data_IF_804193388059
#
_entry.id   IF_804193388059
#
_cell.length_a   1.000
_cell.length_b   1.000
_cell.length_c   1.000
_cell.angle_alpha   90.00
_cell.angle_beta   90.00
_cell.angle_gamma   90.00
#
_symmetry.space_group_name_H-M   'P 1'
#
loop_
_entity.id
_entity.type
_entity.pdbx_description
1 polymer ?
#
# COMPACT_ATOMS: atom_id res chain seq x y z
N UNK A 1 10.11 -32.13 -6.69
CA UNK A 1 9.77 -32.70 -5.66
C UNK A 1 8.27 -32.49 -4.93
N UNK A 2 7.66 -33.43 -4.26
CA UNK A 2 6.31 -33.79 -4.58
C UNK A 2 5.45 -32.70 -3.71
N UNK A 3 3.98 -32.13 -4.26
CA UNK A 3 2.65 -31.62 -4.02
C UNK A 3 2.30 -32.03 -3.41
N UNK A 4 2.16 -30.92 -1.96
CA UNK A 4 0.70 -31.42 -1.36
C UNK A 4 0.68 -30.22 -0.38
N UNK A 5 -0.57 -29.42 -1.36
CA UNK A 5 -1.00 -28.46 -0.24
C UNK A 5 -2.13 -28.23 -1.48
N UNK A 6 -3.16 -29.15 -1.79
CA UNK A 6 -4.47 -28.69 -1.90
C UNK A 6 -5.16 -28.09 -0.49
N UNK A 7 -5.34 -26.66 -1.00
CA UNK A 7 -6.74 -26.37 0.81
C UNK A 7 -7.92 -25.90 -0.43
N UNK A 8 -9.04 -26.59 -0.16
CA UNK A 8 -10.20 -26.40 -0.52
C UNK A 8 -10.68 -25.55 -0.05
N UNK A 9 -11.22 -24.50 -0.54
CA UNK A 9 -11.89 -23.05 -0.76
C UNK A 9 -12.93 -22.96 0.39
N UNK A 10 -13.76 -24.18 0.55
CA UNK A 10 -14.71 -24.25 1.93
C UNK A 10 -14.04 -24.33 2.95
N UNK A 11 -12.61 -24.95 2.89
CA UNK A 11 -12.07 -24.45 4.54
C UNK A 11 -11.54 -23.26 4.90
N UNK A 12 -11.55 -22.12 4.17
CA UNK A 12 -10.97 -20.79 4.20
C UNK A 12 -11.93 -20.29 4.46
N UNK A 13 -13.26 -20.53 4.45
CA UNK A 13 -14.71 -20.07 4.76
C UNK A 13 -14.60 -20.88 6.23
N UNK A 14 -14.28 -21.54 6.39
CA UNK A 14 -14.86 -22.72 7.85
C UNK A 14 -13.41 -22.30 8.58
N UNK A 15 -12.36 -21.78 8.08
CA UNK A 15 -10.82 -21.15 9.00
C UNK A 15 -11.43 -19.96 9.62
N UNK A 16 -12.30 -18.90 9.11
CA UNK A 16 -12.29 -17.55 9.17
C UNK A 16 -13.55 -17.74 10.05
N UNK A 17 -14.59 -19.01 9.82
CA UNK A 17 -15.58 -18.91 10.63
C UNK A 17 -15.54 -20.02 12.06
N UNK A 18 -14.43 -20.60 12.03
CA UNK A 18 -13.91 -21.15 12.97
C UNK A 18 -12.99 -20.63 14.79
N UNK A 19 -12.58 -19.41 13.94
CA UNK A 19 -11.96 -18.12 14.60
C UNK A 19 -13.02 -17.38 15.44
N UNK A 20 -13.68 -17.57 14.32
CA UNK A 20 -15.50 -16.81 14.71
C UNK A 20 -15.93 -17.45 15.70
N UNK A 21 -15.59 -18.58 16.03
CA UNK A 21 -16.23 -19.72 16.94
C UNK A 21 -15.98 -20.03 18.07
N UNK A 22 -14.41 -19.97 17.98
CA UNK A 22 -13.42 -20.26 19.27
C UNK A 22 -13.49 -19.14 20.08
N UNK A 23 -13.60 -17.76 19.32
CA UNK A 23 -13.38 -16.51 20.13
C UNK A 23 -15.46 -16.20 21.22
N UNK A 24 -15.95 -17.04 20.64
CA UNK A 24 -17.42 -17.24 21.14
C UNK A 24 -18.09 -17.57 22.72
N UNK A 25 -16.81 -18.14 22.72
CA UNK A 25 -17.16 -18.55 24.55
C UNK A 25 -16.53 -18.44 25.53
N UNK A 26 -17.14 -17.26 26.26
CA UNK A 26 -16.83 -17.28 27.56
C UNK A 26 -17.11 -18.04 28.68
N UNK A 27 -15.52 -18.28 29.08
CA UNK A 27 -15.16 -19.08 30.17
C UNK A 27 -14.86 -18.68 31.46
N UNK A 28 -15.07 -17.80 31.95
CA UNK A 28 -14.85 -17.72 33.56
C UNK A 28 -16.23 -16.65 34.71
N UNK A 29 -16.71 -17.35 35.24
CA UNK A 29 -17.45 -16.89 36.25
C UNK A 29 -16.26 -16.00 37.63
N UNK A 30 -16.69 -14.90 37.37
CA UNK A 30 -15.84 -14.70 39.07
C UNK A 30 -16.79 -13.06 39.48
N UNK A 31 -17.41 -13.36 40.77
CA UNK A 31 -17.58 -12.54 42.07
C UNK A 31 -16.56 -12.78 43.21
N UNK A 32 -16.35 -11.91 43.67
CA UNK A 32 -17.23 -10.66 44.34
C UNK A 32 -16.63 -9.44 44.71
N UNK A 33 -17.41 -8.50 45.09
CA UNK A 33 -17.53 -7.22 46.20
C UNK A 33 -16.59 -6.24 45.82
N UNK A 34 -17.29 -5.31 45.92
CA UNK A 34 -17.74 -3.68 46.44
C UNK A 34 -16.65 -2.72 46.42
N UNK A 35 -16.71 -1.36 45.89
CA UNK A 35 -16.26 -0.14 46.81
C UNK A 35 -14.92 0.26 46.40
N UNK A 36 -14.76 2.07 45.93
CA UNK A 36 -13.57 2.18 46.17
C UNK A 36 -13.26 3.57 45.07
N UNK A 37 -14.18 4.68 44.68
CA UNK A 37 -13.48 5.44 44.00
C UNK A 37 -12.53 5.77 43.15
N UNK A 38 -12.52 6.70 41.86
CA UNK A 38 -11.57 7.07 41.26
C UNK A 38 -11.60 7.06 39.93
N UNK A 39 -12.79 7.87 39.27
CA UNK A 39 -12.72 7.70 37.65
C UNK A 39 -10.75 8.66 37.50
N UNK A 40 -9.95 7.92 37.20
CA UNK A 40 -9.46 8.28 36.52
C UNK A 40 -9.06 7.12 34.91
N UNK A 41 -9.63 7.78 33.91
CA UNK A 41 -9.37 7.45 32.57
C UNK A 41 -7.80 7.35 32.25
N UNK A 42 -7.31 6.00 32.66
CA UNK A 42 -5.99 6.13 32.11
C UNK A 42 -6.43 5.46 30.48
N UNK A 43 -5.32 5.87 29.76
CA UNK A 43 -5.12 5.73 28.69
C UNK A 43 -5.12 4.22 28.47
N UNK A 44 -6.00 3.69 27.83
CA UNK A 44 -6.30 2.06 27.43
C UNK A 44 -4.90 1.78 26.56
N UNK A 45 -3.98 1.33 27.35
CA UNK A 45 -2.72 0.45 27.11
C UNK A 45 -3.35 -0.50 26.28
N UNK A 46 -2.80 -0.40 24.88
CA UNK A 46 -3.32 -1.05 23.55
C UNK A 46 -2.72 -2.96 24.12
N UNK A 47 -3.26 -3.87 24.32
CA UNK A 47 -2.73 -5.17 24.95
C UNK A 47 -1.62 -5.29 23.18
N UNK A 48 -0.45 -5.66 23.75
CA UNK A 48 0.64 -5.83 22.51
C UNK A 48 0.39 -7.33 21.59
N UNK A 49 -0.88 -7.98 22.65
CA UNK A 49 -0.83 -9.03 22.04
C UNK A 49 -2.14 -9.03 20.73
N UNK A 50 -2.81 -7.59 21.43
CA UNK A 50 -3.88 -7.22 19.72
C UNK A 50 -2.95 -6.65 18.59
N UNK A 51 -2.12 -5.80 19.12
CA UNK A 51 -1.18 -5.05 17.91
C UNK A 51 -0.47 -6.40 16.90
N UNK A 52 0.27 -7.39 17.60
CA UNK A 52 0.44 -8.66 17.00
C UNK A 52 -0.40 -9.19 16.33
N UNK A 53 -1.77 -9.51 16.90
CA UNK A 53 -2.88 -10.15 16.08
C UNK A 53 -3.37 -9.63 15.08
N UNK A 54 -3.27 -8.61 15.20
CA UNK A 54 -3.90 -7.63 14.04
C UNK A 54 -3.01 -7.08 13.03
N UNK A 55 -1.39 -7.56 13.21
CA UNK A 55 -0.44 -7.17 11.75
C UNK A 55 -0.52 -8.64 11.25
N UNK A 56 -0.42 -9.46 11.96
CA UNK A 56 -0.51 -11.39 11.56
C UNK A 56 -1.98 -11.35 10.38
N UNK A 57 -2.96 -10.70 10.91
CA UNK A 57 -4.54 -10.62 10.24
C UNK A 57 -4.09 -10.08 8.68
N UNK A 58 -3.67 -9.46 9.10
CA UNK A 58 -3.32 -8.07 7.66
C UNK A 58 -2.22 -8.47 6.70
N UNK A 59 -0.92 -9.47 7.24
CA UNK A 59 -0.14 -9.73 6.35
C UNK A 59 -0.81 -11.31 6.08
N UNK A 60 -1.45 -12.18 6.47
CA UNK A 60 -2.49 -13.12 6.01
C UNK A 60 -2.78 -12.78 4.99
N UNK A 61 -3.73 -12.21 5.12
CA UNK A 61 -4.43 -11.55 3.66
C UNK A 61 -3.81 -10.96 2.02
N UNK A 62 -2.67 -10.54 2.45
CA UNK A 62 -1.96 -9.98 1.77
C UNK A 62 -0.85 -11.39 1.23
N UNK A 63 -0.83 -11.95 1.95
CA UNK A 63 -0.04 -13.55 1.60
C UNK A 63 -0.98 -14.56 0.96
N UNK A 64 -2.31 -14.31 1.31
CA UNK A 64 -3.60 -14.97 0.44
C UNK A 64 -3.77 -14.71 -0.82
N UNK A 65 -3.66 -13.22 -1.26
CA UNK A 65 -4.04 -12.71 -2.34
C UNK A 65 -2.36 -13.36 -3.30
N UNK A 66 -1.37 -13.05 -2.59
CA UNK A 66 0.01 -13.76 -3.37
C UNK A 66 -0.20 -15.19 -3.82
N UNK A 67 -1.08 -15.75 -3.04
CA UNK A 67 -1.21 -17.34 -3.01
C UNK A 67 -2.14 -17.49 -4.39
N UNK A 68 -3.61 -17.03 -4.29
CA UNK A 68 -4.44 -17.08 -5.44
C UNK A 68 -3.78 -16.41 -6.80
N UNK A 69 -3.24 -15.72 -6.88
CA UNK A 69 -2.90 -15.34 -8.06
C UNK A 69 -1.57 -16.51 -8.66
N UNK A 70 -2.45 -17.24 -9.01
CA UNK A 70 -1.53 -18.51 -9.99
C UNK A 70 -1.41 -18.35 -11.45
N UNK A 71 -0.61 -17.02 -11.46
CA UNK A 71 0.21 -16.50 -12.60
C UNK A 71 1.48 -17.39 -13.45
N UNK A 72 1.61 -17.91 -14.05
CA UNK A 72 3.26 -18.13 -14.61
C UNK A 72 3.80 -16.55 -15.27
N UNK A 73 2.92 -15.48 -15.34
CA UNK A 73 3.36 -14.46 -16.08
C UNK A 73 3.93 -13.90 -15.06
N UNK A 74 5.52 -13.42 -15.07
CA UNK A 74 6.40 -12.73 -14.44
C UNK A 74 6.32 -11.33 -15.22
N UNK A 75 6.53 -10.64 -14.08
CA UNK A 75 7.09 -8.69 -14.72
C UNK A 75 8.67 -9.06 -15.37
N UNK A 76 8.86 -8.04 -16.22
CA UNK A 76 9.92 -8.50 -17.28
C UNK A 76 10.69 -7.91 -16.44
N UNK A 77 12.43 -8.35 -16.93
CA UNK A 77 13.55 -7.70 -16.19
C UNK A 77 13.50 -5.96 -16.26
N UNK A 78 13.55 -5.88 -14.98
CA UNK A 78 13.90 -4.33 -15.02
C UNK A 78 14.92 -3.51 -15.63
N UNK A 79 14.48 -2.78 -16.47
CA UNK A 79 15.51 -1.91 -17.58
C UNK A 79 15.64 -0.55 -17.24
N UNK A 80 15.88 0.31 -17.76
CA UNK A 80 16.10 1.68 -17.72
C UNK A 80 14.95 2.63 -18.30
N UNK A 81 14.46 2.08 -19.52
CA UNK A 81 13.31 2.41 -20.14
C UNK A 81 11.63 1.85 -19.25
N UNK A 82 11.84 0.65 -18.37
CA UNK A 82 10.43 0.43 -17.35
C UNK A 82 10.94 1.14 -16.14
N UNK A 83 12.00 1.36 -16.17
CA UNK A 83 12.39 2.50 -14.17
C UNK A 83 11.15 3.55 -14.88
N UNK A 84 11.46 4.24 -15.83
CA UNK A 84 10.65 5.41 -16.42
C UNK A 84 8.89 5.03 -16.34
N UNK A 85 8.50 4.18 -17.10
CA UNK A 85 7.37 3.52 -16.85
C UNK A 85 6.67 3.30 -15.53
N UNK A 86 7.56 2.56 -14.40
CA UNK A 86 7.21 2.84 -12.98
C UNK A 86 7.38 4.11 -12.51
N UNK A 87 7.86 4.92 -12.50
CA UNK A 87 8.16 5.91 -11.82
C UNK A 87 6.85 6.72 -12.46
N UNK A 88 6.41 7.14 -13.61
CA UNK A 88 5.03 7.00 -14.19
C UNK A 88 3.47 6.38 -13.61
N UNK A 89 4.00 5.50 -13.23
CA UNK A 89 3.20 4.40 -12.42
C UNK A 89 2.80 4.84 -11.03
N UNK A 90 4.38 5.45 -10.03
CA UNK A 90 4.44 5.81 -8.66
C UNK A 90 3.58 7.55 -8.91
N UNK A 91 3.84 8.06 -9.75
CA UNK A 91 3.19 9.09 -9.87
C UNK A 91 1.52 9.63 -10.00
N UNK A 92 1.03 8.52 -10.72
CA UNK A 92 -0.44 8.44 -10.86
C UNK A 92 -0.67 7.66 -9.63
N UNK A 93 -0.21 6.94 -8.91
CA UNK A 93 -0.31 6.40 -7.44
C UNK A 93 -0.18 7.18 -5.71
N UNK A 94 0.15 8.65 -6.78
CA UNK A 94 0.55 9.07 -5.46
C UNK A 94 -0.11 10.61 -5.63
N UNK A 95 -0.55 10.99 -6.67
CA UNK A 95 -1.14 12.24 -7.19
C UNK A 95 -2.34 12.90 -6.62
N UNK A 96 -3.14 11.69 -6.32
CA UNK A 96 -4.57 11.97 -5.42
C UNK A 96 -4.36 11.90 -4.14
N UNK A 97 -3.44 11.24 -3.94
CA UNK A 97 -3.00 10.45 -1.82
C UNK A 97 -3.54 11.84 -1.28
N UNK A 98 -2.86 12.80 -0.90
CA UNK A 98 -3.09 13.92 -0.07
C UNK A 98 -5.22 14.00 -0.11
N UNK A 99 -5.05 14.56 -1.29
CA UNK A 99 -6.47 15.11 -1.46
C UNK A 99 -8.08 13.57 -0.98
N UNK A 100 -7.65 12.73 -1.12
CA UNK A 100 -8.39 11.30 -0.95
C UNK A 100 -8.51 11.04 0.81
N UNK A 101 -7.14 11.13 1.19
CA UNK A 101 -6.52 10.98 3.08
C UNK A 101 -7.77 11.88 3.30
N UNK A 102 -7.55 13.66 3.17
CA UNK A 102 -8.19 14.44 3.49
C UNK A 102 -9.40 14.16 3.75
N UNK A 103 -10.25 13.81 2.67
CA UNK A 103 -11.50 13.37 2.45
C UNK A 103 -12.21 12.25 3.39
N UNK A 104 -11.21 11.18 3.64
CA UNK A 104 -11.10 9.79 4.37
C UNK A 104 -11.18 10.56 5.52
N UNK A 105 -10.43 11.58 5.97
CA UNK A 105 -10.10 12.39 7.39
C UNK A 105 -11.84 12.83 8.30
N UNK A 106 -12.07 13.62 6.78
CA UNK A 106 -13.49 14.20 7.21
C UNK A 106 -14.87 13.36 7.12
N UNK A 107 -14.74 12.39 6.46
CA UNK A 107 -15.48 11.44 6.99
C UNK A 107 -15.63 10.46 7.80
N UNK A 108 -14.45 10.28 8.62
CA UNK A 108 -14.16 9.79 9.90
C UNK A 108 -14.10 10.24 10.55
N UNK A 109 -14.12 11.75 10.68
CA UNK A 109 -14.68 12.38 11.69
C UNK A 109 -16.05 12.84 11.72
N UNK A 110 -17.14 12.94 10.89
CA UNK A 110 -18.45 13.10 10.43
C UNK A 110 -19.01 11.72 11.26
N UNK A 111 -18.26 10.81 11.25
CA UNK A 111 -18.58 9.56 11.92
C UNK A 111 -17.96 9.05 13.45
N UNK A 112 -17.52 10.20 13.74
CA UNK A 112 -17.32 9.97 15.40
C UNK A 112 -15.80 9.11 15.42
N UNK A 113 -15.00 8.59 14.58
CA UNK A 113 -14.01 7.69 14.42
C UNK A 113 -12.77 8.91 14.22
N UNK A 114 -12.29 9.30 15.53
CA UNK A 114 -11.60 9.98 16.36
C UNK A 114 -9.97 9.76 15.71
N UNK A 115 -9.66 8.53 15.85
CA UNK A 115 -8.21 7.57 15.93
C UNK A 115 -8.10 7.55 14.37
N UNK A 116 -8.62 7.10 13.96
CA UNK A 116 -8.80 6.99 12.24
C UNK A 116 -8.84 8.14 11.89
N UNK A 117 -9.57 9.89 11.80
CA UNK A 117 -8.94 10.93 11.24
C UNK A 117 -8.37 11.21 11.56
N UNK A 118 -7.39 10.96 12.53
CA UNK A 118 -6.60 11.33 13.10
C UNK A 118 -4.95 10.86 12.01
N UNK A 119 -5.22 9.93 12.06
CA UNK A 119 -4.21 8.51 11.43
C UNK A 119 -4.70 8.67 10.26
N UNK A 120 -5.55 9.47 9.07
CA UNK A 120 -6.09 9.80 8.06
C UNK A 120 -5.51 11.46 7.85
N UNK A 121 -5.39 12.28 8.92
CA UNK A 121 -4.77 13.28 8.47
C UNK A 121 -3.34 13.30 8.68
N UNK A 122 -2.70 12.44 9.49
CA UNK A 122 -1.41 12.34 9.54
C UNK A 122 -0.58 11.75 7.56
N UNK A 123 -1.45 10.78 7.94
CA UNK A 123 -1.37 10.38 6.20
C UNK A 123 -1.22 11.45 4.97
N UNK A 124 -2.18 11.81 5.59
CA UNK A 124 -2.31 13.55 4.48
C UNK A 124 -1.24 14.23 4.08
N UNK A 125 -0.37 14.14 5.39
CA UNK A 125 0.51 14.80 5.33
C UNK A 125 1.98 14.33 5.12
N UNK A 126 2.12 12.86 5.23
CA UNK A 126 3.02 12.41 4.83
C UNK A 126 3.03 12.01 3.48
N UNK A 127 2.29 11.86 2.53
CA UNK A 127 2.17 11.56 1.35
C UNK A 127 2.10 12.81 0.58
N UNK A 128 1.99 14.11 0.98
CA UNK A 128 2.10 15.19 0.62
C UNK A 128 3.43 15.41 -0.21
N UNK A 129 3.36 15.96 -1.53
CA UNK A 129 4.01 16.11 -2.72
C UNK A 129 5.02 15.00 -3.30
N UNK A 130 4.64 13.72 -2.90
CA UNK A 130 5.34 12.29 -3.57
C UNK A 130 5.29 12.23 -4.55
N UNK A 131 3.70 13.10 -5.46
CA UNK A 131 4.22 13.31 -6.54
C UNK A 131 5.14 13.71 -7.67
N UNK A 132 5.20 14.87 -6.55
CA UNK A 132 6.44 15.38 -7.56
C UNK A 132 7.84 15.07 -7.16
N UNK A 133 8.58 13.93 -6.52
CA UNK A 133 9.39 13.45 -6.53
C UNK A 133 9.30 12.30 -7.53
N UNK A 134 8.41 12.16 -8.29
CA UNK A 134 8.18 10.69 -8.79
C UNK A 134 8.55 11.63 -10.56
N UNK A 135 8.18 13.41 -10.60
CA UNK A 135 8.37 13.49 -11.77
C UNK A 135 9.61 14.59 -11.67
N UNK A 136 10.56 14.35 -10.76
CA UNK A 136 11.90 14.75 -10.37
C UNK A 136 12.97 14.00 -10.97
N UNK A 137 12.09 12.46 -10.63
CA UNK A 137 13.21 11.51 -11.09
C UNK A 137 12.78 11.26 -12.35
N UNK A 138 12.02 11.18 -13.14
CA UNK A 138 11.57 10.90 -14.54
C UNK A 138 12.65 12.20 -15.43
N UNK A 139 12.47 13.93 -14.56
CA UNK A 139 13.16 14.89 -15.28
C UNK A 139 14.90 14.31 -15.30
N UNK A 140 15.42 13.86 -13.96
CA UNK A 140 16.96 13.50 -14.02
C UNK A 140 17.07 12.19 -14.76
N UNK A 141 16.57 11.40 -15.34
CA UNK A 141 16.47 10.52 -16.39
C UNK A 141 16.70 11.21 -17.74
N UNK A 142 16.39 12.66 -18.23
CA UNK A 142 16.01 13.31 -19.27
C UNK A 142 15.10 13.62 -20.28
N UNK A 143 13.61 13.42 -19.29
CA UNK A 143 12.61 13.14 -19.86
C UNK A 143 12.15 14.58 -19.51
N UNK A 144 10.67 15.10 -20.62
CA UNK A 144 9.75 16.00 -20.07
C UNK A 144 8.49 14.93 -18.90
N UNK A 145 8.96 15.18 -17.89
CA UNK A 145 8.37 14.51 -16.87
C UNK A 145 7.00 14.59 -17.09
N UNK A 146 6.07 15.75 -17.25
CA UNK A 146 4.80 16.34 -17.52
C UNK A 146 4.20 15.69 -18.68
N UNK A 147 4.87 15.38 -19.71
CA UNK A 147 4.72 14.44 -21.11
C UNK A 147 4.47 13.25 -21.03
N UNK A 148 5.82 12.49 -20.24
CA UNK A 148 6.05 11.41 -20.04
C UNK A 148 4.49 10.68 -18.89
N UNK A 149 3.76 11.48 -18.00
CA UNK A 149 3.04 10.96 -17.25
C UNK A 149 1.77 10.98 -18.02
N UNK A 150 1.68 11.87 -19.01
CA UNK A 150 0.83 11.57 -19.96
C UNK A 150 0.28 11.36 -21.10
N UNK A 151 1.63 10.81 -21.59
CA UNK A 151 1.61 9.37 -22.13
C UNK A 151 1.94 7.99 -21.77
N UNK A 152 2.47 7.94 -20.64
CA UNK A 152 2.28 6.53 -19.57
C UNK A 152 0.86 6.76 -18.36
N UNK A 153 0.20 5.74 -19.24
CA UNK A 153 -0.71 5.80 -17.80
C UNK A 153 -0.73 3.97 -17.37
N UNK A 154 -0.01 3.11 -16.50
CA UNK A 154 -0.12 2.01 -16.33
C UNK A 154 -1.62 1.49 -16.09
N UNK A 155 -2.32 0.82 -17.05
CA UNK A 155 -3.31 0.03 -16.53
C UNK A 155 -3.75 -0.29 -15.26
N UNK A 156 -2.54 -1.49 -14.45
CA UNK A 156 -2.56 -1.82 -13.17
C UNK A 156 -2.80 -1.07 -12.26
N UNK A 157 -1.97 0.37 -12.71
CA UNK A 157 -1.97 1.52 -11.14
C UNK A 157 -3.36 2.10 -11.49
N UNK A 158 -3.84 2.14 -12.79
CA UNK A 158 -5.22 3.19 -12.46
C UNK A 158 -6.21 1.84 -11.98
N UNK A 159 -6.72 0.78 -11.95
CA UNK A 159 -7.21 -0.29 -11.03
C UNK A 159 -7.39 0.25 -9.76
N UNK A 160 -5.70 0.00 -9.39
CA UNK A 160 -5.62 0.76 -7.91
C UNK A 160 -5.99 2.06 -7.63
N UNK A 161 -5.66 2.94 -8.43
CA UNK A 161 -5.96 4.44 -8.10
C UNK A 161 -7.69 4.38 -8.09
N UNK A 162 -8.26 3.74 -8.80
CA UNK A 162 -9.68 3.48 -8.90
C UNK A 162 -10.35 2.55 -8.05
N UNK A 163 -9.70 1.57 -7.38
CA UNK A 163 -10.28 1.21 -5.66
C UNK A 163 -10.33 1.59 -4.88
N UNK A 164 -8.74 2.31 -4.85
CA UNK A 164 -8.61 3.27 -3.49
C UNK A 164 -9.40 4.82 -3.73
N UNK A 165 -10.08 5.53 -4.58
CA UNK A 165 -10.95 6.34 -5.30
C UNK A 165 -12.21 5.11 -4.21
N UNK A 166 -12.59 4.02 -4.68
CA UNK A 166 -13.95 3.84 -4.31
C UNK A 166 -13.90 3.42 -2.99
N UNK A 167 -12.82 2.99 -1.84
CA UNK A 167 -12.61 2.85 -0.60
C UNK A 167 -12.79 4.20 0.26
N UNK A 168 -12.80 5.35 -0.36
CA UNK A 168 -12.76 6.24 0.53
C UNK A 168 -14.15 7.06 0.26
N UNK A 169 -14.62 6.93 -1.13
CA UNK A 169 -16.00 6.84 -1.19
C UNK A 169 -16.89 7.07 -0.56
N UNK A 170 -16.72 5.72 0.40
CA UNK A 170 -17.91 5.22 1.02
C UNK A 170 -18.24 6.01 2.46
N UNK A 171 -19.64 5.82 2.90
CA UNK A 171 -19.96 6.14 3.81
C UNK A 171 -19.22 6.26 4.90
N UNK A 172 -18.42 5.10 5.32
CA UNK A 172 -17.36 4.66 6.54
C UNK A 172 -15.74 4.28 5.80
N UNK A 173 -15.11 4.79 5.37
CA UNK A 173 -13.75 4.84 3.92
C UNK A 173 -13.00 4.01 5.12
N UNK A 174 -13.39 2.60 5.73
CA UNK A 174 -12.09 2.02 6.48
C UNK A 174 -11.46 1.07 5.39
N UNK A 175 -11.99 1.19 4.05
CA UNK A 175 -11.31 0.14 3.47
C UNK A 175 -9.80 0.75 2.69
N UNK A 176 -9.96 2.03 2.82
CA UNK A 176 -8.54 3.28 2.78
C UNK A 176 -7.44 2.58 3.55
N UNK A 177 -7.66 1.71 5.23
CA UNK A 177 -7.03 1.46 5.76
C UNK A 177 -5.81 0.38 5.42
N UNK A 178 -6.85 -0.72 5.18
CA UNK A 178 -5.93 -1.79 4.40
C UNK A 178 -5.50 -1.46 3.02
N UNK A 179 -6.01 -0.42 1.59
CA UNK A 179 -4.94 0.15 1.12
C UNK A 179 -4.16 0.64 1.31
N UNK A 180 -3.70 1.16 2.36
CA UNK A 180 -2.48 1.66 2.81
C UNK A 180 -1.27 1.00 3.77
N UNK A 181 -1.98 0.25 4.40
CA UNK A 181 -1.45 -1.01 5.01
C UNK A 181 -0.36 -1.66 3.59
N UNK A 182 -1.02 -2.11 2.80
CA UNK A 182 -0.82 -2.97 1.81
C UNK A 182 0.49 -2.14 1.16
N UNK A 183 0.11 -1.17 0.76
CA UNK A 183 1.24 -0.40 0.02
C UNK A 183 2.57 -0.58 0.99
N UNK A 184 2.84 0.36 1.95
CA UNK A 184 3.86 0.16 3.07
C UNK A 184 3.92 -1.11 2.92
N UNK A 185 3.60 -1.88 3.66
CA UNK A 185 4.00 -3.61 4.06
C UNK A 185 5.04 -4.04 2.89
N UNK A 186 4.36 -3.93 1.27
CA UNK A 186 4.79 -4.34 0.05
C UNK A 186 6.35 -3.32 -0.34
N UNK A 187 6.02 -2.12 0.42
CA UNK A 187 7.04 -1.18 0.14
C UNK A 187 8.36 -1.49 1.41
N UNK A 188 8.29 -2.53 2.42
CA UNK A 188 8.95 -2.94 2.88
C UNK A 188 9.79 -4.22 2.54
N UNK A 189 9.99 -4.74 1.58
CA UNK A 189 10.51 -5.63 0.56
C UNK A 189 11.52 -5.38 -0.69
N UNK A 190 11.09 -3.60 -0.48
CA UNK A 190 12.36 -2.63 -1.01
C UNK A 190 13.44 -2.60 -0.01
N UNK A 191 14.34 -3.59 -0.02
CA UNK A 191 16.09 -2.73 0.83
C UNK A 191 16.78 -2.00 0.08
N UNK A 192 17.84 -1.59 0.09
CA UNK A 192 18.94 -1.33 -0.42
C UNK A 192 19.32 -1.64 -1.17
N UNK A 193 19.24 -3.16 -1.49
CA UNK A 193 19.71 -4.08 -2.56
C UNK A 193 19.15 -3.99 -3.94
N UNK A 194 17.92 -3.73 -3.44
CA UNK A 194 16.99 -3.49 -4.83
C UNK A 194 17.32 -1.90 -4.83
N UNK A 195 17.79 -0.86 -4.14
CA UNK A 195 17.54 0.53 -4.66
C UNK A 195 18.54 0.78 -5.52
N UNK A 196 20.30 0.10 -4.97
CA UNK A 196 21.40 -0.20 -5.68
C UNK A 196 20.96 -1.37 -7.03
N UNK A 197 20.20 -2.13 -7.25
CA UNK A 197 19.98 -2.34 -8.22
C UNK A 197 19.26 -1.53 -9.38
N UNK A 198 18.35 -0.55 -9.07
CA UNK A 198 17.88 0.55 -10.08
C UNK A 198 19.03 1.04 -10.01
N UNK A 199 19.45 2.17 -8.91
CA UNK A 199 20.93 2.97 -9.82
C UNK A 199 22.10 2.25 -10.57
N UNK A 200 22.26 1.29 -10.65
CA UNK A 200 23.36 0.25 -11.51
C UNK A 200 22.55 0.42 -13.22
N UNK A 201 21.24 0.47 -13.26
CA UNK A 201 20.78 0.89 -14.40
C UNK A 201 20.73 2.89 -15.16
N UNK A 202 21.32 3.23 -14.34
CA UNK A 202 21.07 4.72 -14.12
C UNK A 202 22.37 5.24 -14.91
N UNK A 203 22.50 6.30 -15.73
CA UNK A 203 23.33 7.22 -16.17
C UNK A 203 24.52 7.84 -15.11
N UNK A 204 25.80 7.99 -14.59
CA UNK A 204 26.20 8.43 -13.85
C UNK A 204 25.59 9.76 -13.60
N UNK A 205 25.69 10.40 -12.36
CA UNK A 205 24.76 11.77 -12.06
C UNK A 205 23.19 11.74 -12.45
N UNK A 206 22.74 10.64 -12.44
CA UNK A 206 21.20 10.83 -12.66
C UNK A 206 20.82 10.61 -11.18
N UNK A 207 19.85 11.14 -10.86
CA UNK A 207 19.15 10.98 -9.49
C UNK A 207 17.63 10.80 -9.84
N UNK A 208 17.61 9.01 -9.74
CA UNK A 208 15.56 9.16 -10.33
C UNK A 208 15.38 7.89 -8.93
N UNK A 209 15.68 7.74 -8.07
CA UNK A 209 15.48 7.09 -6.78
C UNK A 209 15.06 7.76 -5.63
N UNK A 210 14.68 8.89 -5.38
CA UNK A 210 13.84 9.58 -4.43
C UNK A 210 12.62 8.77 -4.17
N UNK A 211 11.68 8.95 -4.96
CA UNK A 211 10.03 8.19 -4.76
C UNK A 211 10.66 6.67 -4.06
N UNK A 212 11.44 5.96 -4.60
CA UNK A 212 11.98 4.47 -4.41
C UNK A 212 12.11 4.45 -2.93
N UNK A 213 12.75 5.76 -2.80
CA UNK A 213 13.27 5.57 -1.37
C UNK A 213 12.65 5.79 -0.32
N UNK A 214 11.84 6.72 -0.31
CA UNK A 214 10.59 7.18 0.81
C UNK A 214 9.97 5.86 0.58
N UNK A 215 9.37 5.29 -0.14
CA UNK A 215 8.41 3.88 -0.27
C UNK A 215 9.33 2.74 -0.22
N UNK A 216 10.52 2.43 0.62
CA UNK A 216 11.02 1.49 0.78
C UNK A 216 11.52 1.16 2.25
N UNK A 217 12.00 -0.33 2.15
CA UNK A 217 12.64 -0.18 3.66
C UNK A 217 13.30 0.61 4.80
N UNK A 218 13.80 1.07 4.11
CA UNK A 218 15.03 2.34 4.01
C UNK A 218 14.38 3.74 4.47
N UNK A 219 12.85 3.65 3.85
CA UNK A 219 12.27 4.73 4.13
C UNK A 219 11.55 4.32 5.59
N UNK A 220 10.63 5.32 5.87
CA UNK A 220 9.42 5.91 7.39
C UNK A 220 8.65 4.10 6.95
N UNK A 221 8.41 3.51 5.88
CA UNK A 221 7.39 2.41 6.12
C UNK A 221 7.23 1.57 7.24
N UNK A 222 8.32 0.90 7.45
CA UNK A 222 8.14 0.26 8.97
C UNK A 222 7.63 0.98 10.01
N UNK A 223 7.82 2.31 10.08
CA UNK A 223 7.07 3.08 11.35
C UNK A 223 5.32 3.39 10.45
N UNK A 224 5.35 3.48 9.79
CA UNK A 224 3.91 3.53 9.18
C UNK A 224 3.09 2.42 9.38
N UNK A 225 3.61 0.88 9.36
CA UNK A 225 2.95 -0.01 9.53
C UNK A 225 2.74 -0.18 10.83
N UNK A 226 3.38 -0.09 11.69
CA UNK A 226 3.68 0.32 13.26
C UNK A 226 2.49 0.99 13.05
N UNK A 227 2.71 2.37 13.34
CA UNK A 227 1.27 3.40 13.19
C UNK A 227 -0.20 3.04 13.16
N UNK A 228 -0.20 2.26 12.28
CA UNK A 228 -1.62 1.54 11.28
C UNK A 228 -1.86 0.24 12.17
N UNK A 229 -1.10 -0.11 12.66
CA UNK A 229 -1.50 -1.63 13.49
C UNK A 229 -1.90 -1.67 14.78
N UNK A 230 -1.64 -0.03 15.60
CA UNK A 230 -1.83 0.77 16.35
C UNK A 230 -3.56 1.10 16.39
N UNK A 231 -3.36 1.90 15.62
CA UNK A 231 -5.06 2.31 14.97
C UNK A 231 -6.09 1.53 14.41
N UNK A 232 -5.19 -0.09 13.78
CA UNK A 232 -6.27 -1.04 13.21
C UNK A 232 -6.39 -2.13 14.78
N UNK A 233 -5.48 -2.09 15.54
CA UNK A 233 -5.76 -3.09 16.71
C UNK A 233 -6.91 -2.30 18.17
N UNK A 234 -6.94 -1.00 17.90
CA UNK A 234 -8.34 -0.19 18.80
C UNK A 234 -9.77 -0.85 18.15
N UNK A 235 -9.63 -0.84 16.50
CA UNK A 235 -11.01 -1.50 16.33
C UNK A 235 -11.53 -2.74 16.70
N UNK A 236 -12.94 -2.40 16.40
CA UNK A 236 -13.66 -4.05 16.83
C UNK A 236 -13.32 -5.26 15.75
N UNK A 237 -13.68 -6.35 16.01
CA UNK A 237 -13.22 -7.58 15.20
C UNK A 237 -13.85 -7.29 13.75
N UNK A 238 -14.88 -6.66 13.79
CA UNK A 238 -15.76 -6.48 12.47
C UNK A 238 -14.97 -5.69 11.55
N UNK A 239 -14.52 -4.74 12.40
CA UNK A 239 -13.90 -3.54 11.77
C UNK A 239 -12.03 -4.05 11.12
N UNK A 240 -11.52 -4.96 12.14
CA UNK A 240 -10.35 -5.18 11.37
C UNK A 240 -10.62 -6.24 10.71
N UNK A 241 -11.53 -7.38 9.86
CA UNK A 241 -11.39 -7.86 9.49
C UNK A 241 -12.12 -7.18 7.58
N UNK A 242 -12.78 -6.21 7.73
CA UNK A 242 -13.48 -5.54 6.70
C UNK A 242 -11.77 -4.81 6.03
N UNK A 243 -10.56 -4.23 7.26
CA UNK A 243 -8.86 -3.72 6.86
C UNK A 243 -8.66 -4.90 6.12
N UNK A 244 -8.69 -6.15 6.57
CA UNK A 244 -7.93 -7.17 6.63
C UNK A 244 -8.49 -7.91 4.45
N UNK A 245 -9.65 -7.96 4.76
CA UNK A 245 -10.03 -7.48 3.23
C UNK A 245 -9.92 -6.96 2.24
N UNK A 246 -9.97 -5.54 2.64
CA UNK A 246 -9.42 -4.54 1.70
C UNK A 246 -7.72 -4.58 1.13
N UNK A 247 -6.86 -4.93 2.42
CA UNK A 247 -5.83 -5.41 2.17
C UNK A 247 -5.68 -7.31 1.35
N UNK A 248 -6.26 -7.46 1.23
CA UNK A 248 -6.78 -8.54 0.23
C UNK A 248 -6.82 -8.42 -1.11
N UNK A 249 -8.04 -7.34 -1.60
CA UNK A 249 -7.86 -6.76 -2.59
C UNK A 249 -7.00 -6.27 -3.21
N UNK A 250 -6.30 -5.22 -2.49
CA UNK A 250 -4.92 -4.26 -2.65
C UNK A 250 -4.54 -5.57 -3.47
N UNK A 251 -3.48 -6.30 -2.45
CA UNK A 251 -3.06 -7.14 -2.95
C UNK A 251 -3.30 -8.00 -4.24
N UNK A 252 -4.27 -8.37 -4.15
CA UNK A 252 -4.58 -8.93 -5.82
C UNK A 252 -4.25 -8.01 -6.56
N UNK A 253 -4.60 -6.70 -6.50
CA UNK A 253 -4.43 -5.69 -7.74
C UNK A 253 -2.95 -5.67 -8.21
N UNK A 254 -2.53 -5.57 -6.85
CA UNK A 254 -0.96 -5.26 -7.24
C UNK A 254 -0.04 -6.90 -7.60
N UNK A 255 -0.38 -8.04 -7.58
CA UNK A 255 0.07 -9.16 -7.69
C UNK A 255 -0.25 -9.26 -9.25
N UNK A 256 -2.16 -9.12 -9.80
CA UNK A 256 -2.18 -9.51 -10.87
C UNK A 256 -1.46 -9.02 -11.89
N UNK A 257 -1.05 -9.56 -13.09
CA UNK A 257 -0.73 -9.09 -14.18
C UNK A 257 -1.67 -8.62 -15.17
N UNK A 258 -1.39 -8.11 -15.96
CA UNK A 258 -2.22 -6.95 -16.59
C UNK A 258 -2.26 -8.14 -17.66
N UNK A 259 -4.02 -8.00 -17.87
CA UNK A 259 -4.73 -8.43 -18.95
C UNK A 259 -3.82 -9.20 -20.36
N UNK A 260 -3.59 -7.62 -20.37
CA UNK A 260 -3.45 -7.46 -22.07
C UNK A 260 -1.37 -7.69 -22.34
N UNK A 261 -0.91 -8.38 -21.16
CA UNK A 261 -0.19 -8.62 -20.84
C UNK A 261 1.15 -7.24 -20.16
N UNK A 262 2.28 -7.18 -20.53
CA UNK A 262 3.47 -6.17 -20.22
C UNK A 262 3.93 -5.69 -21.48
N UNK A 263 3.68 -4.07 -21.34
CA UNK A 263 4.22 -3.24 -22.32
C UNK A 263 5.64 -3.84 -22.79
N UNK A 264 6.18 -3.98 -23.62
CA UNK A 264 7.78 -4.44 -24.21
C UNK A 264 8.44 -2.71 -24.30
N UNK A 265 9.50 -3.00 -24.00
CA UNK A 265 10.96 -2.20 -23.89
C UNK A 265 10.82 -1.46 -25.62
N UNK A 266 10.35 -1.98 -26.32
CA UNK A 266 10.29 -1.37 -27.94
C UNK A 266 9.25 -0.68 -27.70
N UNK A 267 7.91 -0.76 -27.10
CA UNK A 267 6.94 0.07 -27.42
C UNK A 267 6.86 1.17 -26.34
N UNK A 268 7.63 1.31 -25.10
CA UNK A 268 8.06 1.98 -24.18
C UNK A 268 9.03 3.31 -25.03
N UNK A 269 9.66 2.55 -25.49
CA UNK A 269 10.88 3.39 -26.41
C UNK A 269 10.34 4.18 -27.34
N UNK A 270 9.75 3.65 -28.37
CA UNK A 270 8.53 4.41 -29.29
C UNK A 270 7.89 5.71 -28.40
N UNK A 271 7.17 5.62 -27.20
CA UNK A 271 6.58 6.25 -26.50
C UNK A 271 7.10 7.23 -25.81
N UNK A 272 8.79 7.06 -25.32
CA UNK A 272 9.53 7.76 -24.70
C UNK A 272 10.21 8.66 -25.46
N UNK A 273 10.63 8.14 -26.47
CA UNK A 273 11.63 8.72 -27.87
C UNK A 273 11.58 10.43 -27.66
N UNK A 274 10.07 10.27 -28.20
CA UNK A 274 9.72 12.08 -28.57
C UNK A 274 9.78 12.93 -27.41
N UNK A 275 9.66 12.58 -26.16
CA UNK A 275 9.87 13.26 -24.73
C UNK A 275 11.22 13.54 -24.11
N UNK A 276 11.99 13.06 -24.48
CA UNK A 276 13.34 13.06 -24.41
C UNK A 276 13.47 15.16 -24.31
N UNK A 277 14.26 15.26 -23.35
CA UNK A 277 14.72 16.64 -23.31
C UNK A 277 15.92 16.98 -24.28
N UNK A 278 15.99 17.72 -25.30
CA UNK A 278 17.12 17.84 -25.59
C UNK A 278 17.97 18.87 -25.41
N UNK A 279 19.21 17.93 -24.24
CA UNK A 279 20.25 18.56 -24.10
C UNK A 279 21.00 19.22 -25.16
N UNK A 280 20.58 20.41 -25.89
CA UNK A 280 21.30 21.30 -26.50
C UNK A 280 22.06 21.81 -25.52
N UNK A 281 23.31 21.48 -25.04
CA UNK A 281 24.80 21.90 -24.37
C UNK A 281 24.91 23.06 -25.25
N UNK A 282 23.83 23.93 -25.52
CA UNK A 282 24.93 25.18 -26.12
C UNK A 282 26.06 25.86 -24.83
N UNK A 283 26.89 25.45 -25.23
CA UNK A 283 28.52 26.05 -24.56
C UNK A 283 28.62 27.11 -25.02
N UNK A 284 28.20 28.25 -24.26
CA UNK A 284 28.57 29.87 -24.88
C UNK A 284 29.34 29.50 -23.30
#
# INVERSE_FOLDING_TARGET
MRNNFFIDTERVRIALDKVMLKTANPTSVHQPTSVGSGDRIAPKKIDADSIAKTQKLLDQAIALAWRDIKSSSRPPALTRTRWVWRLAGAYHSSRHTTRLMEEARDRFAASGRHSLAQWAAQKAREEAGHERLALLDIQSMGYNAEAVVQALVPSPIQALVDYFFQSVQTSDPIGCVGFFYTAERLGTFQGEEYIQSVQALLAPGTHATRWLRIHSGVGAEVKHIEETVEVVAELTLQERICVAKACYETALLRFTPPKEGYISDSELQNVLKPLELNTCYECN
#
